data_IF_175612641253
#
_entry.id   IF_175612641253
#
_cell.length_a   1.000
_cell.length_b   1.000
_cell.length_c   1.000
_cell.angle_alpha   90.00
_cell.angle_beta   90.00
_cell.angle_gamma   90.00
#
_symmetry.space_group_name_H-M   'P 1'
#
loop_
_entity.id
_entity.type
_entity.pdbx_description
1 polymer ?
#
# COMPACT_ATOMS: atom_id res chain seq x y z
N UNK A 1 30.30 5.23 -22.64
CA UNK A 1 31.57 4.46 -23.20
C UNK A 1 31.54 4.18 -24.78
N UNK A 2 32.32 4.09 -25.35
CA UNK A 2 32.24 5.25 -27.16
C UNK A 2 31.69 6.06 -27.53
N UNK A 3 31.41 7.37 -26.67
CA UNK A 3 31.20 8.61 -26.95
C UNK A 3 29.39 8.04 -26.15
N UNK A 4 28.65 7.25 -25.80
CA UNK A 4 27.31 7.09 -25.30
C UNK A 4 27.67 7.04 -24.32
N UNK A 5 25.91 7.50 -23.32
CA UNK A 5 25.56 7.75 -22.12
C UNK A 5 24.33 6.59 -22.21
N UNK A 6 25.07 5.57 -21.09
CA UNK A 6 23.63 4.77 -21.11
C UNK A 6 23.11 4.76 -19.73
N UNK A 7 22.33 4.31 -19.29
CA UNK A 7 21.53 3.76 -17.85
C UNK A 7 20.83 2.50 -17.96
N UNK A 8 21.39 1.75 -17.30
CA UNK A 8 21.24 0.48 -16.74
C UNK A 8 20.44 0.44 -15.45
N UNK A 9 19.50 -0.06 -15.72
CA UNK A 9 18.34 -1.12 -14.17
C UNK A 9 19.17 -1.92 -13.24
N UNK A 10 20.04 -1.58 -12.15
CA UNK A 10 20.24 -2.20 -11.33
C UNK A 10 19.17 -3.01 -10.03
N UNK A 11 19.28 -4.37 -9.80
CA UNK A 11 18.29 -4.50 -8.69
C UNK A 11 18.75 -3.71 -7.45
N UNK A 12 17.62 -3.43 -6.95
CA UNK A 12 17.48 -2.88 -5.74
C UNK A 12 18.62 -4.00 -4.33
N UNK A 13 19.68 -3.29 -4.21
CA UNK A 13 20.33 -4.21 -3.35
C UNK A 13 20.97 -3.37 -1.90
N UNK A 14 20.65 -3.74 -0.73
CA UNK A 14 21.84 -3.36 0.48
C UNK A 14 23.16 -2.29 0.60
N UNK A 15 23.46 -1.51 0.73
CA UNK A 15 25.31 -1.42 1.18
C UNK A 15 25.59 -1.85 2.29
N UNK A 16 26.81 -1.67 2.07
CA UNK A 16 27.48 -2.00 3.55
C UNK A 16 26.82 -1.64 5.14
N UNK A 17 26.25 -0.51 5.04
CA UNK A 17 25.51 -0.13 6.30
C UNK A 17 24.26 -1.07 5.86
N UNK A 18 23.83 -1.98 5.53
CA UNK A 18 22.46 -2.49 5.59
C UNK A 18 21.11 -1.49 4.64
N UNK A 19 21.43 -0.30 3.72
CA UNK A 19 20.64 1.01 3.25
C UNK A 19 20.34 0.01 2.09
N UNK A 20 19.12 0.31 1.72
CA UNK A 20 18.80 0.27 0.06
C UNK A 20 17.83 1.53 -0.13
N UNK A 21 18.82 1.87 -1.64
CA UNK A 21 18.24 3.22 -2.00
C UNK A 21 17.60 2.86 -3.53
N UNK A 22 16.23 3.40 -3.64
CA UNK A 22 15.49 3.12 -4.82
C UNK A 22 14.48 4.35 -5.42
N UNK A 23 14.89 4.79 -6.66
CA UNK A 23 13.69 5.72 -7.07
C UNK A 23 12.67 5.06 -8.28
N UNK A 24 13.55 4.22 -9.13
CA UNK A 24 12.64 3.80 -10.56
C UNK A 24 11.97 2.99 -10.44
N UNK A 25 10.97 3.41 -11.22
CA UNK A 25 10.17 1.61 -11.15
C UNK A 25 9.63 1.06 -12.61
N UNK A 26 10.21 0.04 -12.53
CA UNK A 26 10.63 -0.68 -13.93
C UNK A 26 9.14 -0.56 -15.12
N UNK A 27 7.64 -0.78 -14.43
CA UNK A 27 6.39 -0.91 -15.06
C UNK A 27 6.22 0.83 -15.75
N UNK A 28 6.35 1.48 -15.09
CA UNK A 28 6.53 2.86 -15.43
C UNK A 28 7.21 3.59 -16.23
N UNK A 29 8.28 3.62 -16.29
CA UNK A 29 9.74 4.05 -16.82
C UNK A 29 9.56 5.07 -16.13
N UNK A 30 10.10 5.77 -15.42
CA UNK A 30 9.94 6.67 -14.54
C UNK A 30 10.63 6.76 -13.42
N UNK A 31 11.13 7.62 -12.70
CA UNK A 31 11.51 8.13 -11.51
C UNK A 31 10.85 8.96 -10.50
N UNK A 32 10.63 8.22 -9.24
CA UNK A 32 10.36 9.42 -8.31
C UNK A 32 11.05 9.85 -7.50
N UNK A 33 10.66 10.21 -5.91
CA UNK A 33 11.59 10.92 -5.13
C UNK A 33 12.18 9.29 -4.29
N UNK A 34 13.57 9.47 -4.20
CA UNK A 34 13.86 8.45 -3.12
C UNK A 34 13.42 7.68 -2.27
N UNK A 35 13.39 7.00 -1.85
CA UNK A 35 12.97 5.82 -0.54
C UNK A 35 13.91 5.12 -0.51
N UNK A 36 14.04 5.09 1.09
CA UNK A 36 15.00 4.40 1.60
C UNK A 36 14.51 3.51 2.61
N UNK A 37 14.90 2.24 2.44
CA UNK A 37 15.05 1.04 3.84
C UNK A 37 16.44 0.81 3.67
N UNK A 38 16.48 0.97 5.35
CA UNK A 38 17.47 0.20 6.08
C UNK A 38 16.89 -0.99 7.10
N UNK A 39 17.55 -2.25 6.47
CA UNK A 39 17.14 -3.57 6.56
C UNK A 39 18.17 -3.76 7.90
N UNK A 40 19.08 -3.29 8.81
CA UNK A 40 19.25 -3.07 10.09
C UNK A 40 17.94 -3.00 10.90
N UNK A 41 17.33 -1.51 11.14
CA UNK A 41 16.09 -1.16 11.79
C UNK A 41 15.29 -1.53 11.32
N UNK A 42 15.07 -2.17 10.17
CA UNK A 42 13.89 -1.89 9.50
C UNK A 42 13.15 -0.94 9.54
N UNK A 43 13.70 -0.02 8.58
CA UNK A 43 12.49 1.32 8.75
C UNK A 43 12.73 1.90 7.16
N UNK A 44 11.61 2.03 6.24
CA UNK A 44 11.26 2.42 5.37
C UNK A 44 10.84 3.77 5.61
N UNK A 45 11.57 4.88 4.38
CA UNK A 45 10.99 6.21 4.58
C UNK A 45 11.11 6.55 2.97
N UNK A 46 10.29 7.15 2.61
CA UNK A 46 10.06 8.17 1.45
C UNK A 46 10.21 9.15 0.76
N UNK A 47 10.16 10.16 0.03
CA UNK A 47 9.24 11.06 -0.34
C UNK A 47 7.65 10.95 -0.93
N UNK A 48 7.88 12.15 -1.93
CA UNK A 48 6.55 11.58 -2.92
C UNK A 48 6.57 9.98 -3.73
N UNK A 49 5.66 9.44 -3.46
CA UNK A 49 5.64 7.78 -3.88
C UNK A 49 4.67 7.96 -5.55
N UNK A 50 4.28 8.99 -5.97
CA UNK A 50 3.65 8.67 -7.41
C UNK A 50 1.89 8.02 -6.93
N UNK A 51 1.54 7.96 -8.22
CA UNK A 51 0.02 7.33 -8.20
C UNK A 51 -0.13 5.81 -8.68
N UNK A 52 0.46 5.50 -9.36
CA UNK A 52 0.45 4.24 -10.17
C UNK A 52 0.99 2.95 -9.44
N UNK A 53 1.53 1.85 -10.03
CA UNK A 53 2.20 0.62 -9.43
C UNK A 53 2.99 1.19 -8.43
N UNK A 54 4.14 1.81 -8.48
CA UNK A 54 4.97 2.09 -7.62
C UNK A 54 4.87 2.91 -6.52
N UNK A 55 3.53 3.50 -6.15
CA UNK A 55 2.82 4.11 -5.03
C UNK A 55 1.94 2.95 -4.37
N UNK A 56 1.57 2.03 -5.14
CA UNK A 56 0.66 0.91 -4.80
C UNK A 56 1.60 0.11 -3.85
N UNK A 57 2.66 -0.80 -4.46
CA UNK A 57 3.39 -1.66 -3.78
C UNK A 57 4.33 -0.49 -2.95
N UNK A 58 4.62 1.18 -2.48
CA UNK A 58 5.10 1.32 -1.35
C UNK A 58 3.86 1.70 -0.39
N UNK A 59 2.39 1.20 -0.64
CA UNK A 59 1.75 1.51 -0.22
C UNK A 59 1.66 0.33 1.03
N UNK A 60 1.92 -0.74 -0.07
CA UNK A 60 2.29 -2.21 0.64
C UNK A 60 3.27 -1.97 1.39
N UNK A 61 4.13 -1.82 1.36
CA UNK A 61 5.64 -2.08 2.02
C UNK A 61 5.03 -1.04 3.18
N UNK A 62 4.38 0.04 3.19
CA UNK A 62 4.14 0.61 4.71
C UNK A 62 2.82 -0.16 5.34
N UNK A 63 2.13 -0.83 4.61
CA UNK A 63 1.09 -2.18 5.21
C UNK A 63 1.72 -2.83 6.73
N UNK A 64 3.06 -3.53 5.60
CA UNK A 64 3.22 -4.59 6.60
C UNK A 64 4.07 -4.08 7.73
N UNK A 65 4.19 -2.93 7.86
CA UNK A 65 4.31 -2.32 9.52
C UNK A 65 3.37 -2.12 10.08
N UNK A 66 2.20 -1.88 9.58
CA UNK A 66 0.59 -2.09 10.21
C UNK A 66 0.45 -3.45 10.72
N UNK A 67 0.81 -4.45 9.96
CA UNK A 67 0.42 -5.97 9.88
C UNK A 67 1.35 -7.06 11.28
N UNK A 68 2.87 -6.54 10.74
CA UNK A 68 3.91 -7.08 11.89
C UNK A 68 4.32 -5.91 13.29
N UNK A 69 3.79 -4.33 13.63
CA UNK A 69 3.93 -4.10 14.16
C UNK A 69 3.26 -4.25 15.53
N UNK A 70 4.29 -4.10 16.89
CA UNK A 70 3.19 -4.02 18.22
C UNK A 70 2.58 -2.84 18.16
N UNK A 71 2.90 -1.91 17.71
CA UNK A 71 1.74 -0.64 17.99
C UNK A 71 0.83 -0.46 17.04
N UNK A 72 -0.07 0.77 17.54
CA UNK A 72 -1.38 0.99 16.34
C UNK A 72 -0.92 2.32 15.26
N UNK A 73 -1.25 2.02 14.32
CA UNK A 73 -1.10 2.92 13.16
C UNK A 73 -1.45 3.26 11.99
N UNK A 74 -2.32 3.67 10.96
CA UNK A 74 -2.62 3.28 9.52
C UNK A 74 -1.44 4.09 8.76
N UNK A 75 -1.99 2.83 8.52
CA UNK A 75 -1.40 3.54 6.44
C UNK A 75 -1.78 5.06 5.84
N UNK A 76 -1.12 5.69 6.10
CA UNK A 76 -1.99 7.02 5.77
C UNK A 76 -1.56 7.67 4.56
N UNK A 77 -1.95 8.33 3.31
CA UNK A 77 -1.35 8.84 1.94
C UNK A 77 -2.15 10.00 1.87
N UNK A 78 -1.49 11.51 2.14
CA UNK A 78 -2.04 12.59 2.37
C UNK A 78 -3.28 12.86 3.20
N UNK A 79 -3.44 12.25 4.30
CA UNK A 79 -5.36 12.38 4.69
C UNK A 79 -6.13 11.12 4.29
N UNK A 80 -5.32 10.17 3.43
CA UNK A 80 -6.52 9.40 3.14
C UNK A 80 -5.71 7.85 3.69
N UNK A 81 -6.91 7.19 4.35
CA UNK A 81 -6.07 5.60 4.49
C UNK A 81 -6.46 4.78 3.69
N UNK A 82 -5.72 3.72 3.62
CA UNK A 82 -5.39 2.84 2.57
C UNK A 82 -6.33 1.73 2.56
N UNK A 83 -7.21 1.82 2.14
CA UNK A 83 -7.76 0.41 2.06
C UNK A 83 -6.61 -1.01 1.59
N UNK A 84 -6.72 -1.77 2.93
CA UNK A 84 -6.15 -2.58 3.24
C UNK A 84 -6.10 -3.57 2.90
N UNK A 85 -7.31 -4.19 1.87
CA UNK A 85 -7.78 -5.48 1.59
C UNK A 85 -6.86 -6.05 0.24
N UNK A 86 -6.85 -5.11 -0.45
CA UNK A 86 -6.12 -5.21 -1.80
C UNK A 86 -4.62 -5.23 -1.47
N UNK A 87 -3.87 -4.91 -0.55
CA UNK A 87 -2.58 -4.61 -0.31
C UNK A 87 -1.95 -6.19 0.84
N UNK A 88 -2.82 -6.32 1.55
CA UNK A 88 -3.01 -7.43 2.37
C UNK A 88 -3.22 -9.01 1.47
N UNK A 89 -3.72 -8.84 0.23
CA UNK A 89 -4.07 -9.80 -0.56
C UNK A 89 -2.77 -9.99 -1.15
N UNK A 90 -2.32 -9.34 -1.68
CA UNK A 90 -1.06 -9.15 -2.47
C UNK A 90 0.28 -9.60 -1.83
N UNK A 91 0.48 -9.03 -0.08
CA UNK A 91 1.60 -9.21 0.70
C UNK A 91 1.04 -10.88 0.98
N UNK A 92 0.30 -11.12 1.22
CA UNK A 92 -0.57 -12.66 1.37
C UNK A 92 0.30 -14.04 -0.28
N UNK A 93 -0.04 -13.11 -1.21
CA UNK A 93 0.22 -13.98 -2.16
C UNK A 93 1.70 -13.78 -2.22
N UNK A 94 2.79 -12.75 -2.02
CA UNK A 94 3.78 -12.57 -2.77
C UNK A 94 5.00 -13.23 -1.49
N UNK A 95 4.49 -13.14 -0.24
CA UNK A 95 4.88 -13.57 1.07
C UNK A 95 4.96 -14.58 1.75
N UNK A 96 3.75 -15.72 0.82
CA UNK A 96 3.18 -17.00 1.23
C UNK A 96 2.42 -16.58 2.89
N UNK A 97 1.48 -16.11 2.62
CA UNK A 97 0.96 -15.94 4.31
C UNK A 97 -0.44 -15.87 4.53
N UNK A 98 -1.34 -15.76 5.24
CA UNK A 98 -2.49 -15.73 5.54
C UNK A 98 -3.19 -14.44 6.54
N UNK A 99 -2.40 -13.48 6.27
CA UNK A 99 -3.00 -12.24 7.18
C UNK A 99 -4.31 -11.60 7.23
N UNK A 100 -4.86 -11.49 8.10
CA UNK A 100 -6.29 -10.90 8.18
C UNK A 100 -5.83 -9.68 8.84
N UNK A 101 -7.03 -8.45 8.06
CA UNK A 101 -7.50 -7.05 8.90
C UNK A 101 -7.36 -6.71 10.29
N UNK A 102 -7.46 -8.03 11.22
CA UNK A 102 -8.03 -8.14 12.49
C UNK A 102 -7.75 -6.91 13.21
N UNK A 103 -6.15 -6.23 13.11
CA UNK A 103 -5.79 -5.31 14.18
C UNK A 103 -6.38 -3.80 13.51
N UNK A 104 -6.95 -3.82 12.80
CA UNK A 104 -7.82 -2.13 12.06
C UNK A 104 -9.43 -2.44 13.13
N UNK A 105 -9.68 -3.74 13.70
CA UNK A 105 -10.64 -3.86 14.80
C UNK A 105 -10.51 -3.04 16.03
N UNK A 106 -9.56 -2.97 16.16
CA UNK A 106 -9.12 -2.27 17.57
C UNK A 106 -9.05 -0.86 17.63
N UNK A 107 -10.45 -0.37 17.11
CA UNK A 107 -10.85 0.78 16.76
C UNK A 107 -10.13 2.16 17.67
N UNK A 108 -10.48 2.06 19.28
CA UNK A 108 -9.99 2.64 19.97
C UNK A 108 -8.76 2.85 20.21
N UNK A 109 -7.68 2.55 20.11
CA UNK A 109 -6.57 2.34 20.12
C UNK A 109 -5.74 2.92 18.68
N UNK A 110 -6.09 2.65 17.56
CA UNK A 110 -5.85 3.22 16.43
C UNK A 110 -6.81 4.47 16.19
N UNK A 111 -7.54 4.60 16.77
CA UNK A 111 -8.10 5.86 16.57
C UNK A 111 -7.13 7.29 17.56
N UNK A 112 -7.39 6.32 19.14
CA UNK A 112 -6.16 7.27 20.20
C UNK A 112 -4.38 7.75 19.58
N UNK A 113 -4.17 7.02 19.14
CA UNK A 113 -2.99 6.75 18.02
C UNK A 113 -2.77 8.12 17.17
N UNK A 114 -4.26 7.46 16.13
CA UNK A 114 -3.67 8.62 15.14
C UNK A 114 -4.51 9.99 15.37
N UNK A 115 -5.16 10.77 16.01
CA UNK A 115 -4.89 11.50 17.06
C UNK A 115 -4.02 12.50 18.02
N UNK A 116 -3.51 11.36 18.00
CA UNK A 116 -1.78 11.95 19.26
C UNK A 116 -1.06 12.38 18.30
N UNK A 117 -0.51 11.48 17.02
CA UNK A 117 -0.09 11.96 16.32
C UNK A 117 -0.43 13.05 15.24
N UNK A 118 -1.67 13.13 15.02
CA UNK A 118 -2.03 14.64 14.90
C UNK A 118 -1.94 15.83 15.46
N UNK A 119 -1.74 15.39 16.35
CA UNK A 119 -1.73 16.59 17.77
C UNK A 119 0.11 17.16 18.05
N UNK A 120 0.09 16.32 18.03
CA UNK A 120 1.89 16.34 17.94
C UNK A 120 2.76 16.87 17.27
N UNK A 121 1.92 16.65 15.96
CA UNK A 121 2.76 16.87 14.39
C UNK A 121 1.74 18.51 13.85
N UNK A 122 0.80 18.66 14.52
CA UNK A 122 0.35 20.32 14.55
C UNK A 122 -0.36 20.24 13.09
N UNK A 123 -0.96 18.81 12.60
CA UNK A 123 -1.96 18.81 11.74
C UNK A 123 -3.39 18.61 12.13
N UNK A 124 -3.78 18.86 13.17
CA UNK A 124 -4.86 18.22 14.32
C UNK A 124 -6.06 19.46 13.78
N UNK A 125 -7.24 18.91 13.06
CA UNK A 125 -8.14 19.70 12.35
C UNK A 125 -9.40 19.23 12.99
N UNK A 126 -10.08 19.83 13.66
CA UNK A 126 -11.17 19.28 14.34
C UNK A 126 -12.59 19.34 13.32
N UNK A 127 -12.53 20.26 12.43
CA UNK A 127 -13.58 20.60 11.32
C UNK A 127 -13.54 19.57 10.60
N UNK A 128 -12.47 18.36 10.80
CA UNK A 128 -12.47 17.12 9.75
C UNK A 128 -12.30 16.10 9.93
N UNK A 129 -12.86 15.03 10.83
CA UNK A 129 -12.87 14.17 11.99
C UNK A 129 -12.84 12.83 10.73
N UNK A 130 -11.89 12.05 10.82
CA UNK A 130 -11.63 11.41 10.86
C UNK A 130 -13.03 10.08 10.75
N UNK A 131 -13.65 9.52 9.89
CA UNK A 131 -15.35 8.08 10.14
C UNK A 131 -14.38 7.24 10.20
N UNK A 132 -15.31 6.08 10.95
CA UNK A 132 -14.62 4.95 10.99
C UNK A 132 -14.75 3.68 9.39
N UNK A 133 -15.64 4.67 8.79
CA UNK A 133 -15.98 4.35 7.33
C UNK A 133 -14.65 4.68 6.52
N UNK A 134 -14.28 5.65 6.68
CA UNK A 134 -12.53 5.55 5.99
C UNK A 134 -11.68 4.66 6.56
N UNK A 135 -11.81 4.24 7.38
CA UNK A 135 -10.33 3.16 7.82
C UNK A 135 -11.12 1.73 7.85
N UNK A 136 -12.56 1.13 8.04
CA UNK A 136 -13.07 0.04 7.39
C UNK A 136 -13.30 -0.07 6.13
N UNK A 137 -12.88 -1.26 5.28
CA UNK A 137 -13.01 -1.62 4.04
C UNK A 137 -14.84 -1.89 4.04
N UNK A 138 -15.83 -1.66 3.06
CA UNK A 138 -17.26 -1.51 3.16
C UNK A 138 -17.32 -3.24 3.23
N UNK A 139 -16.65 -4.32 2.29
CA UNK A 139 -16.54 -5.63 3.08
C UNK A 139 -16.39 -6.38 3.91
N UNK A 140 -15.93 -5.23 4.86
CA UNK A 140 -14.90 -6.03 6.28
C UNK A 140 -15.90 -4.92 7.46
N UNK A 141 -17.48 -4.06 7.48
CA UNK A 141 -17.53 -3.46 7.77
C UNK A 141 -18.69 -4.50 8.58
N UNK A 142 -19.13 -5.45 8.28
CA UNK A 142 -20.05 -6.30 9.47
C UNK A 142 -19.06 -7.04 10.74
N UNK A 143 -17.79 -7.22 10.22
CA UNK A 143 -16.91 -7.24 11.64
C UNK A 143 -16.52 -6.19 13.03
N UNK A 144 -17.05 -4.95 12.21
CA UNK A 144 -17.50 -3.70 13.62
C UNK A 144 -18.21 -3.95 14.44
N UNK A 145 -18.17 -2.78 15.83
CA UNK A 145 -19.13 -2.57 16.68
C UNK A 145 -18.65 -3.00 17.77
N UNK A 146 -19.82 -2.77 18.96
CA UNK A 146 -19.25 -2.52 20.40
C UNK A 146 -19.19 -1.07 20.82
N UNK A 147 -18.63 -1.03 21.71
CA UNK A 147 -18.31 0.38 22.61
C UNK A 147 -17.91 1.29 21.63
N UNK A 148 -16.35 0.55 21.15
CA UNK A 148 -15.35 1.44 20.98
C UNK A 148 -16.13 2.08 19.50
N UNK A 149 -16.70 1.40 18.44
CA UNK A 149 -17.43 2.26 17.85
C UNK A 149 -18.37 3.12 17.95
N UNK A 150 -19.47 2.84 19.12
CA UNK A 150 -20.49 3.71 19.61
C UNK A 150 -19.79 5.05 20.24
N UNK A 151 -18.52 4.94 21.23
CA UNK A 151 -17.57 6.31 21.61
C UNK A 151 -17.43 7.04 20.41
N UNK A 152 -16.32 6.11 19.35
CA UNK A 152 -15.61 7.09 18.38
C UNK A 152 -17.26 7.95 17.32
N UNK A 153 -18.09 7.38 17.03
CA UNK A 153 -19.46 8.03 16.65
C UNK A 153 -19.57 9.24 17.84
N UNK A 154 -20.11 8.65 18.63
CA UNK A 154 -20.76 10.10 20.00
C UNK A 154 -19.56 11.30 20.02
N UNK A 155 -18.11 11.00 19.87
CA UNK A 155 -16.97 11.96 19.48
C UNK A 155 -17.39 13.07 18.28
N UNK A 156 -17.32 12.24 17.78
CA UNK A 156 -17.71 12.48 15.89
C UNK A 156 -18.87 13.44 16.03
N UNK A 157 -19.85 13.49 15.90
CA UNK A 157 -21.13 13.89 15.77
C UNK A 157 -21.98 14.45 16.81
N UNK A 158 -21.41 13.81 18.19
CA UNK A 158 -21.66 14.40 19.49
C UNK A 158 -23.20 13.67 19.40
N UNK A 159 -23.69 13.84 20.86
CA UNK A 159 -24.87 12.97 21.80
C UNK A 159 -26.15 14.00 21.53
N UNK A 160 -26.02 14.89 20.56
CA UNK A 160 -27.52 15.42 20.90
C UNK A 160 -28.64 14.90 20.49
N UNK A 161 -28.42 14.07 19.40
CA UNK A 161 -29.95 13.78 18.56
C UNK A 161 -30.17 12.47 19.13
N UNK A 162 -29.32 12.06 20.63
CA UNK A 162 -29.99 10.85 21.29
C UNK A 162 -31.31 10.94 22.61
N UNK A 163 -32.19 10.77 22.14
CA UNK A 163 -33.49 10.84 22.41
C UNK A 163 -33.50 9.92 23.78
N UNK A 164 -33.85 10.01 25.17
CA UNK A 164 -34.07 8.54 26.32
C UNK A 164 -34.71 7.94 26.05
N UNK A 165 -36.14 8.50 25.52
CA UNK A 165 -37.02 7.39 24.95
C UNK A 165 -36.95 6.94 23.42
N UNK A 166 -35.44 6.75 23.11
CA UNK A 166 -35.49 6.13 21.51
C UNK A 166 -34.42 4.58 21.88
N UNK A 167 -33.54 5.12 22.98
CA UNK A 167 -32.72 4.14 23.42
C UNK A 167 -33.28 3.12 24.28
N UNK A 168 -33.16 1.91 24.24
CA UNK A 168 -33.98 0.88 25.09
C UNK A 168 -33.18 -0.21 26.09
N UNK A 169 -33.34 0.10 27.41
CA UNK A 169 -32.67 0.32 28.15
C UNK A 169 -32.69 -0.99 28.86
N UNK A 170 -31.04 -0.89 29.29
CA UNK A 170 -30.06 -1.99 29.17
C UNK A 170 -29.24 -2.30 27.68
N UNK A 171 -29.45 -1.31 27.10
CA UNK A 171 -28.13 -1.11 25.61
C UNK A 171 -27.07 0.17 25.94
N UNK A 172 -25.82 0.02 25.33
CA UNK A 172 -24.81 1.30 25.52
C UNK A 172 -25.25 2.34 25.77
N UNK A 173 -26.38 2.40 24.26
CA UNK A 173 -26.81 3.99 24.38
C UNK A 173 -27.60 4.53 25.28
N UNK A 174 -28.52 4.09 25.96
CA UNK A 174 -29.26 4.11 27.16
C UNK A 174 -28.32 4.32 28.26
N UNK A 175 -27.14 3.88 29.10
CA UNK A 175 -26.13 3.82 29.37
C UNK A 175 -25.05 5.25 29.58
N UNK A 176 -25.07 5.64 27.94
CA UNK A 176 -24.16 7.12 27.70
C UNK A 176 -25.36 7.96 27.73
N UNK A 177 -26.75 7.88 27.72
CA UNK A 177 -27.33 8.71 27.85
C UNK A 177 -27.18 8.87 29.71
N UNK A 178 -27.50 7.86 30.41
CA UNK A 178 -27.33 8.10 31.63
C UNK A 178 -26.18 8.85 32.86
N UNK A 179 -25.02 8.36 31.79
CA UNK A 179 -23.80 9.24 32.15
C UNK A 179 -23.72 10.84 31.93
N UNK A 180 -23.97 10.63 30.72
CA UNK A 180 -24.76 12.45 30.42
C UNK A 180 -25.32 13.15 31.47
N UNK A 181 -26.49 12.72 31.76
CA UNK A 181 -27.79 13.45 32.18
C UNK A 181 -26.88 13.38 33.93
N UNK A 182 -25.70 12.20 34.90
CA UNK A 182 -25.36 12.57 35.85
C UNK A 182 -23.80 13.54 35.87
N UNK A 183 -23.35 13.87 34.00
CA UNK A 183 -22.73 14.64 34.48
C UNK A 183 -23.35 15.94 34.73
N UNK A 184 -24.25 16.22 33.63
CA UNK A 184 -24.71 17.10 33.43
C UNK A 184 -25.12 17.95 35.69
N UNK A 185 -26.03 17.16 36.28
CA UNK A 185 -26.10 17.05 37.43
C UNK A 185 -24.56 17.76 38.29
N UNK A 186 -23.84 16.93 38.25
CA UNK A 186 -22.81 16.84 38.51
C UNK A 186 -22.18 18.69 38.51
N UNK A 187 -21.97 18.76 36.96
CA UNK A 187 -21.80 20.05 36.74
C UNK A 187 -22.17 21.42 37.06
N UNK A 188 -23.70 20.86 37.73
CA UNK A 188 -24.74 21.73 38.53
C UNK A 188 -23.88 22.24 39.82
N UNK A 189 -23.75 21.12 40.44
CA UNK A 189 -23.68 21.13 41.67
C UNK A 189 -22.30 21.82 42.05
N UNK A 190 -21.14 21.35 41.61
CA UNK A 190 -19.54 21.37 41.66
C UNK A 190 -19.51 22.82 41.12
N UNK A 191 -20.38 23.64 40.23
CA UNK A 191 -19.53 24.88 39.35
C UNK A 191 -18.08 24.78 38.92
N UNK A 192 -17.45 25.43 39.60
CA UNK A 192 -16.19 26.10 38.78
C UNK A 192 -15.34 25.08 39.04
N UNK A 193 -15.49 24.13 40.33
CA UNK A 193 -14.41 22.35 40.73
C UNK A 193 -15.24 21.81 39.48
N UNK A 194 -16.08 21.45 38.88
CA UNK A 194 -16.29 20.14 38.08
C UNK A 194 -15.14 19.49 37.37
N UNK A 195 -14.43 20.00 36.93
CA UNK A 195 -13.37 19.67 35.83
C UNK A 195 -12.01 19.08 37.24
N UNK A 196 -11.80 19.89 37.96
CA UNK A 196 -10.64 19.07 38.54
C UNK A 196 -11.25 17.76 39.61
N UNK A 197 -12.84 17.95 39.88
CA UNK A 197 -13.09 16.54 41.00
C UNK A 197 -13.46 15.63 40.11
N UNK A 198 -13.59 15.63 38.77
CA UNK A 198 -14.45 14.89 37.64
C UNK A 198 -12.86 14.07 37.61
N UNK A 199 -11.67 14.62 37.34
CA UNK A 199 -10.39 13.83 37.28
C UNK A 199 -10.00 13.46 38.18
N UNK A 200 -10.28 13.98 39.36
CA UNK A 200 -9.47 13.26 40.76
C UNK A 200 -10.63 12.25 40.74
N UNK A 201 -11.25 11.90 40.60
CA UNK A 201 -12.26 11.03 40.69
C UNK A 201 -11.71 9.35 40.14
N UNK A 202 -11.60 9.82 38.31
CA UNK A 202 -11.24 8.95 37.11
C UNK A 202 -9.92 8.87 37.40
N UNK A 203 -8.40 9.49 38.36
CA UNK A 203 -7.52 8.77 38.89
C UNK A 203 -7.55 7.77 39.72
N UNK A 204 -8.29 7.44 40.78
CA UNK A 204 -8.76 6.35 41.45
C UNK A 204 -9.01 5.45 41.38
N UNK A 205 -8.24 4.33 41.94
CA UNK A 205 -8.23 2.97 41.77
C UNK A 205 -10.04 2.05 42.34
N UNK A 206 -10.31 0.94 41.42
CA UNK A 206 -11.41 0.57 41.43
C UNK A 206 -12.35 0.86 43.37
N UNK A 207 -11.16 0.33 44.10
CA UNK A 207 -11.94 -0.36 45.31
C UNK A 207 -12.52 1.84 46.20
N UNK A 208 -11.76 2.59 45.96
CA UNK A 208 -11.44 4.01 46.11
C UNK A 208 -13.04 4.20 45.61
N UNK A 209 -13.06 4.37 44.32
CA UNK A 209 -14.30 4.00 43.48
C UNK A 209 -15.57 3.53 44.40
N UNK A 210 -15.62 2.56 44.27
CA UNK A 210 -16.28 1.35 45.03
C UNK A 210 -16.99 1.83 45.99
N UNK A 211 -15.60 2.46 47.18
CA UNK A 211 -16.23 2.84 48.47
C UNK A 211 -17.30 4.32 48.40
N UNK A 212 -16.64 5.55 47.12
CA UNK A 212 -17.49 6.62 46.72
C UNK A 212 -18.94 6.53 46.36
N UNK A 213 -19.16 5.24 45.84
CA UNK A 213 -20.03 5.15 44.98
C UNK A 213 -21.75 4.40 46.19
N UNK A 214 -21.49 4.79 47.32
CA UNK A 214 -22.20 4.25 48.65
C UNK A 214 -22.45 5.45 48.79
N UNK A 215 -22.18 6.74 48.25
CA UNK A 215 -22.43 8.22 48.96
C UNK A 215 -23.61 9.24 48.33
N UNK A 216 -23.69 10.47 48.61
CA UNK A 216 -24.72 10.78 47.84
C UNK A 216 -24.76 11.50 46.60
N UNK A 217 -23.19 11.52 46.34
CA UNK A 217 -22.69 11.94 44.67
C UNK A 217 -21.91 10.64 44.12
N UNK A 218 -22.48 9.32 44.81
CA UNK A 218 -22.16 8.03 43.95
C UNK A 218 -22.61 7.49 42.92
N UNK A 219 -24.17 7.85 42.26
CA UNK A 219 -24.14 7.38 41.00
C UNK A 219 -23.22 7.59 40.19
N UNK A 220 -22.54 8.73 39.88
CA UNK A 220 -21.66 9.17 39.01
C UNK A 220 -20.00 8.07 39.25
N UNK A 221 -19.82 7.31 40.51
CA UNK A 221 -19.12 7.19 40.97
C UNK A 221 -19.20 5.40 40.40
N UNK A 222 -20.17 5.35 40.68
CA UNK A 222 -20.60 3.61 40.41
C UNK A 222 -21.07 3.28 38.65
N UNK A 223 -21.25 4.45 38.27
CA UNK A 223 -21.03 4.29 36.74
C UNK A 223 -19.37 4.08 36.28
N UNK A 224 -18.45 4.84 37.02
CA UNK A 224 -16.99 4.77 36.68
C UNK A 224 -16.58 3.45 36.74
N UNK A 225 -17.44 1.82 37.84
CA UNK A 225 -16.94 0.94 37.69
C UNK A 225 -17.01 0.05 36.40
N UNK A 226 -17.93 0.55 35.55
CA UNK A 226 -18.55 0.04 34.44
C UNK A 226 -17.82 0.39 33.09
N UNK A 227 -18.00 1.79 32.91
CA UNK A 227 -17.90 2.44 31.76
C UNK A 227 -16.33 2.92 31.99
N UNK A 228 -16.14 3.46 30.43
CA UNK A 228 -14.49 3.38 30.34
C UNK A 228 -14.34 5.01 30.61
N UNK A 229 -13.53 5.28 31.29
CA UNK A 229 -12.81 6.90 31.98
C UNK A 229 -12.94 7.77 30.58
N UNK A 230 -12.93 7.20 29.39
CA UNK A 230 -12.98 8.15 27.94
C UNK A 230 -14.11 8.94 27.57
N UNK A 231 -15.41 7.91 27.93
CA UNK A 231 -16.90 8.15 28.35
C UNK A 231 -17.16 9.04 29.05
N UNK A 232 -16.54 9.64 30.19
CA UNK A 232 -16.81 10.68 31.28
C UNK A 232 -15.83 12.16 30.59
N UNK A 233 -15.00 11.68 29.52
CA UNK A 233 -14.28 13.08 29.20
C UNK A 233 -14.93 13.40 28.04
N UNK A 234 -15.26 12.65 27.13
CA UNK A 234 -15.42 13.03 25.85
C UNK A 234 -17.11 13.78 26.15
N UNK A 235 -18.31 13.21 26.79
CA UNK A 235 -19.56 13.80 27.87
C UNK A 235 -19.36 14.88 28.04
N UNK A 236 -17.71 15.34 29.14
CA UNK A 236 -17.63 16.27 29.73
C UNK A 236 -17.25 17.37 28.63
N UNK A 237 -16.51 16.65 27.79
CA UNK A 237 -16.03 17.97 26.85
C UNK A 237 -17.31 18.51 25.84
N UNK A 238 -17.67 17.57 25.84
CA UNK A 238 -19.09 17.67 24.64
C UNK A 238 -20.57 18.87 25.89
N UNK A 239 -20.50 18.72 26.80
CA UNK A 239 -21.21 19.39 28.13
C UNK A 239 -20.69 21.18 28.20
N UNK A 240 -19.08 20.87 28.14
CA UNK A 240 -18.51 22.00 28.60
C UNK A 240 -18.24 22.67 27.36
N UNK A 241 -18.33 22.66 26.07
CA UNK A 241 -17.90 23.12 24.83
C UNK A 241 -16.50 23.02 24.53
N UNK A 242 -15.58 22.03 25.31
CA UNK A 242 -13.86 22.16 24.88
C UNK A 242 -13.66 20.74 23.53
N UNK A 243 -12.50 20.72 23.45
CA UNK A 243 -12.30 20.00 22.62
C UNK A 243 -11.54 18.47 23.21
N UNK A 244 -11.95 17.11 22.74
CA UNK A 244 -11.68 15.83 23.44
C UNK A 244 -10.57 15.81 22.79
N UNK A 245 -9.74 15.46 21.33
CA UNK A 245 -8.77 14.86 21.65
C UNK A 245 -7.62 15.36 22.14
N UNK A 246 -7.66 17.11 22.25
CA UNK A 246 -6.72 17.61 22.66
C UNK A 246 -6.67 17.25 24.18
N UNK A 247 -7.96 17.39 24.79
CA UNK A 247 -7.97 17.30 26.57
C UNK A 247 -7.59 15.44 26.82
N UNK A 248 -7.59 15.02 26.20
CA UNK A 248 -7.41 13.27 26.23
C UNK A 248 -6.37 12.95 25.45
N UNK A 249 -5.50 13.66 25.04
CA UNK A 249 -4.13 13.62 24.74
C UNK A 249 -3.13 14.07 26.08
N UNK A 250 -3.73 14.93 26.64
CA UNK A 250 -3.26 15.16 28.27
C UNK A 250 -3.12 14.64 29.31
N UNK A 251 -4.24 13.55 29.41
CA UNK A 251 -4.71 13.16 30.52
C UNK A 251 -5.04 11.36 30.35
N UNK A 252 -4.79 10.86 29.11
CA UNK A 252 -5.43 9.77 28.78
C UNK A 252 -4.87 8.49 29.96
N UNK A 253 -3.46 8.72 30.31
CA UNK A 253 -2.26 7.83 30.95
C UNK A 253 -2.83 7.88 32.38
N UNK A 254 -3.76 8.92 32.83
CA UNK A 254 -3.61 9.24 34.12
C UNK A 254 -4.71 8.66 34.85
N UNK A 255 -5.89 8.16 34.24
CA UNK A 255 -7.27 7.64 34.28
C UNK A 255 -7.55 6.07 34.06
N UNK A 256 -8.32 5.74 35.41
CA UNK A 256 -8.47 4.09 35.09
C UNK A 256 -8.53 3.49 33.67
N UNK A 257 -8.41 2.08 33.95
CA UNK A 257 -8.78 1.10 32.97
C UNK A 257 -9.37 -0.37 33.39
N UNK A 258 -9.49 -0.07 34.64
CA UNK A 258 -9.75 -1.26 35.61
C UNK A 258 -11.46 -1.62 35.58
N UNK A 259 -12.43 -1.05 34.51
CA UNK A 259 -13.66 -0.94 34.55
C UNK A 259 -14.20 -2.48 34.44
N UNK A 260 -15.15 -3.08 35.04
CA UNK A 260 -16.05 -4.07 34.75
C UNK A 260 -16.95 -4.18 33.79
N UNK A 261 -16.90 -4.08 32.09
CA UNK A 261 -17.80 -3.99 31.33
C UNK A 261 -18.37 -4.62 30.84
N UNK A 262 -20.09 -4.51 30.90
CA UNK A 262 -21.10 -5.15 30.64
C UNK A 262 -20.93 -5.66 28.85
N UNK A 263 -21.23 -6.33 28.86
CA UNK A 263 -21.72 -7.08 27.00
C UNK A 263 -23.07 -6.92 26.34
N UNK A 264 -23.14 -6.11 25.73
CA UNK A 264 -24.23 -4.97 25.23
C UNK A 264 -24.86 -6.36 23.91
N UNK A 265 -24.34 -6.98 23.49
CA UNK A 265 -25.06 -7.89 22.63
C UNK A 265 -24.46 -9.35 22.60
N UNK A 266 -25.36 -10.17 21.71
CA UNK A 266 -25.66 -11.32 22.29
C UNK A 266 -24.17 -12.45 21.80
N UNK A 267 -23.87 -13.29 22.30
CA UNK A 267 -22.88 -14.02 21.45
C UNK A 267 -22.80 -14.46 20.18
N UNK A 268 -23.54 -14.75 19.15
CA UNK A 268 -24.09 -14.67 17.95
C UNK A 268 -23.76 -13.75 17.75
N UNK A 269 -23.80 -12.68 17.76
CA UNK A 269 -23.22 -11.25 16.97
C UNK A 269 -21.72 -11.13 17.38
N UNK A 270 -21.22 -11.04 18.57
CA UNK A 270 -20.03 -11.54 19.13
C UNK A 270 -19.15 -12.47 18.09
N UNK A 271 -19.61 -13.48 17.89
CA UNK A 271 -19.07 -14.41 17.33
C UNK A 271 -19.22 -14.17 15.44
N UNK A 272 -20.24 -13.81 15.37
CA UNK A 272 -19.83 -13.49 13.48
C UNK A 272 -18.57 -12.07 13.26
N UNK A 273 -18.60 -11.54 14.20
CA UNK A 273 -17.86 -10.15 14.16
C UNK A 273 -16.37 -10.87 14.32
N UNK A 274 -15.89 -11.64 14.81
CA UNK A 274 -14.92 -12.79 15.38
C UNK A 274 -14.60 -13.46 14.01
N UNK A 275 -15.79 -14.17 13.14
CA UNK A 275 -15.25 -14.72 12.43
C UNK A 275 -14.85 -13.80 10.90
N UNK A 276 -15.68 -13.07 10.93
CA UNK A 276 -15.19 -11.58 9.69
C UNK A 276 -13.60 -11.48 10.32
N UNK A 277 -13.29 -10.79 11.10
CA UNK A 277 -11.75 -10.26 11.63
C UNK A 277 -10.84 -10.85 11.93
N UNK A 278 -11.15 -12.44 11.48
CA UNK A 278 -10.11 -13.48 11.95
C UNK A 278 -9.92 -14.30 10.60
N UNK A 279 -11.12 -14.28 9.57
CA UNK A 279 -11.29 -14.39 8.22
C UNK A 279 -9.88 -14.01 7.05
N UNK A 280 -8.83 -14.91 7.25
CA UNK A 280 -7.96 -14.23 6.33
C UNK A 280 -8.51 -13.43 4.74
N UNK A 281 -7.35 -12.39 4.84
CA UNK A 281 -7.94 -12.38 3.31
C UNK A 281 -7.37 -12.98 2.04
N UNK A 282 -7.60 -13.02 1.03
CA UNK A 282 -7.49 -14.15 -0.31
C UNK A 282 -5.91 -13.65 -1.05
N UNK A 283 -5.73 -14.61 -1.54
CA UNK A 283 -4.48 -14.21 -2.21
C UNK A 283 -4.45 -13.32 -3.69
N UNK A 284 -4.06 -12.38 -3.99
CA UNK A 284 -4.11 -11.55 -5.10
C UNK A 284 -2.71 -11.67 -5.69
N UNK A 285 -2.89 -12.21 -7.39
CA UNK A 285 -1.35 -12.11 -8.22
C UNK A 285 -1.19 -10.39 -8.44
N UNK A 286 0.68 -11.03 -8.24
CA UNK A 286 1.18 -9.52 -8.90
C UNK A 286 0.39 -8.84 -9.65
N UNK A 287 0.17 -9.65 -11.35
CA UNK A 287 -0.53 -8.64 -12.19
C UNK A 287 -2.19 -8.40 -11.78
N UNK A 288 -2.45 -8.74 -10.95
CA UNK A 288 -4.29 -7.91 -10.56
C UNK A 288 -3.75 -6.79 -9.45
N UNK A 289 -2.58 -6.83 -8.60
CA UNK A 289 -2.49 -5.87 -7.54
C UNK A 289 -1.90 -4.79 -8.51
N UNK A 290 -1.12 -4.67 -9.19
CA UNK A 290 -0.37 -4.10 -9.91
C UNK A 290 -1.19 -3.37 -11.76
N UNK A 291 -2.77 -3.95 -11.72
CA UNK A 291 -3.66 -3.50 -12.77
C UNK A 291 -4.06 -2.29 -12.76
N UNK A 292 -3.31 -1.05 -13.18
CA UNK A 292 -3.93 0.26 -13.40
C UNK A 292 -5.37 0.39 -14.36
N UNK A 293 -6.33 0.88 -13.63
CA UNK A 293 -7.47 1.10 -14.00
C UNK A 293 -8.70 2.53 -13.26
N UNK A 294 -6.98 3.27 -13.49
CA UNK A 294 -7.80 4.84 -12.69
C UNK A 294 -8.72 5.10 -14.14
N UNK A 295 -9.71 6.26 -13.67
CA UNK A 295 -10.31 7.18 -14.71
C UNK A 295 -9.90 7.98 -15.42
N UNK A 296 -8.37 8.25 -15.44
CA UNK A 296 -7.54 8.68 -16.73
C UNK A 296 -6.51 8.12 -16.94
N UNK A 297 -6.37 7.10 -16.73
CA UNK A 297 -5.61 5.46 -17.18
C UNK A 297 -4.93 5.62 -18.91
N UNK A 298 -6.35 5.74 -19.45
CA UNK A 298 -6.28 5.47 -21.16
C UNK A 298 -6.68 6.69 -21.16
N UNK A 299 -7.10 8.01 -20.84
CA UNK A 299 -7.73 9.11 -21.39
C UNK A 299 -6.38 9.89 -21.73
N UNK A 300 -7.16 10.63 -23.30
CA UNK A 300 -6.49 11.12 -24.17
C UNK A 300 -5.37 9.79 -25.29
N UNK A 301 -6.30 8.56 -24.95
CA UNK A 301 -5.69 7.98 -26.39
C UNK A 301 -6.01 8.36 -27.66
N UNK A 302 -4.77 8.57 -28.85
CA UNK A 302 -4.65 8.70 -29.77
C UNK A 302 -5.61 8.20 -30.89
N UNK A 303 -5.83 8.81 -32.20
CA UNK A 303 -7.28 8.15 -32.72
C UNK A 303 -6.96 6.77 -33.32
N UNK A 304 -5.27 6.81 -33.53
CA UNK A 304 -4.39 5.49 -34.21
C UNK A 304 -4.35 4.39 -33.21
N UNK A 305 -5.11 4.39 -32.11
CA UNK A 305 -5.32 3.52 -30.78
C UNK A 305 -6.53 3.49 -30.21
N UNK A 306 -7.54 4.13 -30.92
CA UNK A 306 -8.58 4.09 -30.24
C UNK A 306 -9.56 2.90 -30.25
N UNK A 307 -9.15 1.87 -31.48
CA UNK A 307 -10.09 0.58 -31.56
C UNK A 307 -9.26 -0.33 -31.35
N UNK A 308 -8.11 -0.25 -30.59
CA UNK A 308 -7.47 -1.15 -29.87
C UNK A 308 -7.80 -1.54 -27.99
N UNK A 309 -7.30 -2.84 -28.28
CA UNK A 309 -8.16 -2.89 -26.64
C UNK A 309 -6.78 -2.39 -25.78
N UNK A 310 -7.33 -1.54 -24.38
CA UNK A 310 -6.82 -1.26 -23.75
C UNK A 310 -5.52 -2.16 -23.06
N UNK A 311 -3.89 -1.41 -22.91
CA UNK A 311 -3.05 -2.18 -22.76
C UNK A 311 -3.45 -2.05 -21.05
N UNK A 312 -2.74 -3.64 -19.78
CA UNK A 312 -2.90 -3.57 -19.00
C UNK A 312 -1.51 -4.94 -18.50
N UNK A 313 -0.76 -4.61 -17.62
CA UNK A 313 0.09 -5.27 -17.15
C UNK A 313 -0.47 -6.66 -17.13
N UNK A 314 0.52 -7.71 -17.26
CA UNK A 314 0.28 -9.07 -17.54
C UNK A 314 1.35 -9.88 -17.14
N UNK A 315 1.38 -11.34 -16.62
CA UNK A 315 2.63 -12.18 -16.12
C UNK A 315 3.62 -11.80 -17.63
N UNK A 316 3.22 -11.91 -18.62
CA UNK A 316 4.34 -11.42 -20.01
C UNK A 316 5.38 -10.32 -20.14
N UNK A 317 4.75 -9.49 -18.54
CA UNK A 317 5.60 -8.07 -18.52
C UNK A 317 6.28 -8.40 -17.41
N UNK A 318 6.21 -9.39 -16.59
CA UNK A 318 7.00 -10.11 -15.36
C UNK A 318 8.06 -10.92 -15.52
N UNK A 319 8.73 -11.63 -17.24
CA UNK A 319 9.08 -11.93 -17.52
C UNK A 319 10.41 -12.10 -16.75
N UNK A 320 11.12 -11.29 -16.43
CA UNK A 320 12.36 -10.77 -15.81
C UNK A 320 12.71 -11.68 -14.15
N UNK A 321 11.47 -11.86 -13.90
CA UNK A 321 10.75 -12.73 -12.32
C UNK A 321 10.53 -13.74 -12.50
N UNK A 322 10.50 -14.46 -13.95
CA UNK A 322 9.94 -15.95 -14.51
C UNK A 322 10.88 -16.82 -14.05
N UNK A 323 11.00 -17.76 -12.95
CA UNK A 323 11.53 -18.44 -12.29
C UNK A 323 11.19 -19.91 -12.31
N UNK A 324 10.14 -20.19 -13.29
CA UNK A 324 9.51 -21.88 -13.16
C UNK A 324 8.63 -22.08 -12.52
N UNK A 325 8.27 -21.53 -11.79
CA UNK A 325 6.57 -21.64 -10.60
C UNK A 325 5.71 -21.08 -11.18
N UNK A 326 4.83 -21.36 -10.60
CA UNK A 326 3.55 -20.59 -10.97
C UNK A 326 2.85 -18.85 -10.91
N UNK A 327 3.79 -18.82 -10.19
CA UNK A 327 4.27 -16.96 -9.99
C UNK A 327 3.78 -16.24 -11.32
N UNK A 328 4.67 -16.51 -11.96
CA UNK A 328 5.02 -15.91 -13.48
C UNK A 328 4.45 -17.04 -14.75
N UNK A 329 3.07 -17.23 -14.85
CA UNK A 329 2.54 -17.79 -15.67
C UNK A 329 2.67 -16.87 -17.57
N UNK A 330 3.54 -17.26 -17.93
CA UNK A 330 3.41 -16.73 -19.82
C UNK A 330 2.66 -17.45 -20.72
N UNK A 331 1.81 -16.32 -21.15
CA UNK A 331 1.01 -16.49 -22.14
C UNK A 331 1.28 -17.57 -22.86
N UNK A 332 0.12 -18.20 -24.18
CA UNK A 332 0.58 -19.09 -24.81
C UNK A 332 1.57 -18.23 -25.92
N UNK A 333 0.54 -17.21 -26.37
CA UNK A 333 1.14 -16.11 -27.58
C UNK A 333 2.45 -15.62 -27.35
N UNK A 334 2.99 -15.54 -26.07
CA UNK A 334 4.53 -15.52 -25.26
C UNK A 334 5.34 -16.71 -25.32
N UNK A 335 5.02 -17.62 -24.94
CA UNK A 335 5.43 -18.75 -25.29
C UNK A 335 5.89 -18.86 -26.87
N UNK A 336 4.80 -19.16 -28.01
CA UNK A 336 4.58 -19.05 -29.01
C UNK A 336 5.97 -17.97 -29.79
N UNK A 337 5.66 -16.42 -29.27
CA UNK A 337 6.44 -15.48 -29.69
C UNK A 337 8.30 -15.85 -29.26
N UNK A 338 8.55 -16.75 -28.18
CA UNK A 338 9.91 -17.43 -27.77
C UNK A 338 10.87 -18.12 -28.82
N UNK A 339 9.18 -19.18 -28.98
CA UNK A 339 9.89 -20.05 -29.84
C UNK A 339 9.97 -19.70 -31.36
N UNK A 340 9.47 -18.29 -31.73
CA UNK A 340 10.11 -17.60 -32.96
C UNK A 340 11.42 -17.10 -32.81
N UNK A 341 11.21 -16.47 -31.97
CA UNK A 341 12.99 -16.15 -31.40
C UNK A 341 14.00 -17.30 -31.06
N UNK A 342 13.49 -18.15 -30.57
CA UNK A 342 14.35 -18.95 -30.74
C UNK A 342 15.00 -19.54 -32.12
N UNK A 343 13.61 -19.63 -32.53
CA UNK A 343 13.99 -20.42 -34.15
C UNK A 343 15.04 -19.26 -34.92
N UNK A 344 14.49 -17.73 -35.25
CA UNK A 344 15.56 -16.66 -35.58
C UNK A 344 16.99 -16.79 -34.52
N UNK A 345 17.07 -16.92 -33.68
CA UNK A 345 18.54 -17.10 -33.03
C UNK A 345 19.41 -18.20 -33.76
N UNK A 346 18.63 -19.26 -33.58
CA UNK A 346 19.12 -20.39 -34.10
C UNK A 346 19.67 -19.94 -36.28
N UNK A 347 18.89 -18.89 -36.49
CA UNK A 347 19.19 -18.87 -37.92
C UNK A 347 20.80 -18.41 -38.14
N UNK A 348 20.63 -17.06 -37.35
CA UNK A 348 22.08 -16.24 -37.40
C UNK A 348 23.11 -17.36 -36.49
N UNK A 349 23.07 -18.07 -35.69
CA UNK A 349 24.23 -18.85 -35.28
C UNK A 349 24.46 -19.74 -36.64
N UNK A 350 23.48 -20.18 -37.31
CA UNK A 350 23.85 -21.05 -38.47
C UNK A 350 24.38 -20.01 -39.74
N UNK A 351 24.47 -19.22 -39.95
CA UNK A 351 24.94 -18.52 -41.17
C UNK A 351 25.93 -17.51 -40.62
N UNK A 352 26.71 -17.27 -39.70
CA UNK A 352 27.78 -16.47 -39.47
C UNK A 352 28.65 -17.36 -39.47
N UNK A 353 29.91 -17.12 -39.99
CA UNK A 353 30.96 -17.60 -39.85
C UNK A 353 32.50 -16.92 -38.45
N UNK A 354 32.99 -17.64 -38.10
CA UNK A 354 33.78 -16.96 -36.62
C UNK A 354 34.61 -16.25 -37.02
N UNK A 355 35.61 -16.41 -38.45
CA UNK A 355 35.90 -14.47 -38.46
C UNK A 355 35.19 -13.73 -38.28
N UNK A 356 33.49 -13.80 -38.98
CA UNK A 356 32.79 -12.16 -39.01
C UNK A 356 32.92 -12.16 -37.18
N UNK A 357 32.80 -12.36 -36.00
CA UNK A 357 32.59 -12.70 -34.90
C UNK A 357 33.88 -12.07 -34.44
N UNK A 358 35.00 -11.87 -35.00
CA UNK A 358 36.35 -11.92 -34.37
C UNK A 358 36.51 -10.29 -34.83
N UNK A 359 36.13 -9.90 -35.90
CA UNK A 359 35.95 -8.93 -36.67
C UNK A 359 34.91 -7.44 -36.10
N UNK A 360 34.35 -8.30 -35.88
CA UNK A 360 32.60 -7.73 -35.08
C UNK A 360 33.17 -7.02 -33.23
N UNK A 361 32.63 -5.98 -33.49
CA UNK A 361 32.82 -5.14 -32.36
C UNK A 361 31.26 -4.88 -31.29
N UNK A 362 31.22 -6.16 -31.12
CA UNK A 362 29.73 -6.85 -30.47
C UNK A 362 29.73 -5.63 -29.33
N UNK A 363 30.41 -5.08 -28.85
CA UNK A 363 29.69 -4.73 -27.48
C UNK A 363 29.62 -2.90 -28.13
N UNK A 364 30.44 -2.57 -28.65
CA UNK A 364 29.47 -1.42 -29.57
C UNK A 364 28.44 -1.28 -29.82
N UNK A 365 28.41 -2.62 -30.70
CA UNK A 365 26.88 -2.83 -31.21
C UNK A 365 26.02 -2.58 -30.68
N UNK A 366 25.67 -3.24 -29.24
CA UNK A 366 25.12 -3.30 -27.64
C UNK A 366 25.12 -2.33 -27.19
N UNK A 367 25.59 -1.42 -27.52
CA UNK A 367 25.85 0.14 -26.70
C UNK A 367 24.78 0.52 -28.07
N UNK A 368 24.98 0.89 -29.60
CA UNK A 368 24.36 1.24 -30.11
C UNK A 368 22.86 0.96 -30.54
N UNK A 369 22.48 -0.40 -30.31
CA UNK A 369 21.05 -0.94 -30.09
C UNK A 369 20.58 -0.45 -28.81
N UNK A 370 20.88 -0.16 -28.08
CA UNK A 370 20.49 -0.37 -26.52
C UNK A 370 20.25 1.42 -26.21
N UNK A 371 21.42 2.29 -27.03
CA UNK A 371 21.18 3.91 -27.01
C UNK A 371 19.87 4.32 -28.30
N UNK A 372 19.97 2.96 -29.53
CA UNK A 372 18.83 3.48 -30.16
C UNK A 372 17.40 2.83 -29.19
N UNK A 373 16.86 2.07 -28.91
CA UNK A 373 16.18 1.65 -28.22
C UNK A 373 15.85 2.43 -27.07
N UNK A 374 16.50 3.01 -26.08
CA UNK A 374 16.23 4.43 -25.33
C UNK A 374 15.91 5.48 -25.96
N UNK A 375 16.21 5.86 -27.53
CA UNK A 375 15.83 7.23 -28.15
C UNK A 375 14.59 6.69 -28.92
N UNK A 376 14.38 6.13 -29.83
CA UNK A 376 12.83 5.29 -30.55
C UNK A 376 12.25 5.06 -29.71
N UNK A 377 12.09 4.54 -28.89
CA UNK A 377 11.37 4.02 -27.79
C UNK A 377 10.94 5.26 -26.44
N UNK A 378 11.92 5.68 -26.15
CA UNK A 378 11.95 6.27 -24.93
C UNK A 378 11.93 5.48 -23.70
N UNK A 379 13.02 5.71 -22.76
CA UNK A 379 13.21 5.54 -21.65
C UNK A 379 13.07 3.81 -21.55
N UNK A 380 13.86 3.04 -22.26
CA UNK A 380 13.86 1.23 -22.25
C UNK A 380 15.22 1.36 -21.74
N UNK A 381 15.64 0.89 -20.97
CA UNK A 381 16.64 0.42 -19.84
C UNK A 381 17.04 -0.90 -19.85
N UNK A 382 18.19 -1.53 -20.42
CA UNK A 382 18.80 -3.31 -20.01
C UNK A 382 18.91 -3.11 -18.38
N UNK A 383 19.37 -4.13 -18.41
CA UNK A 383 19.52 -4.64 -16.84
C UNK A 383 21.13 -4.61 -16.65
N UNK A 384 21.33 -4.34 -15.61
CA UNK A 384 23.22 -4.19 -15.66
C UNK A 384 24.06 -5.56 -15.43
N UNK A 385 23.06 -6.40 -15.19
CA UNK A 385 23.86 -7.97 -15.23
C UNK A 385 23.35 -8.34 -16.25
N UNK A 386 22.66 -8.22 -16.76
CA UNK A 386 22.61 -8.80 -18.53
C UNK A 386 23.77 -8.11 -19.28
N UNK A 387 24.19 -6.56 -19.01
CA UNK A 387 24.77 -5.81 -19.92
C UNK A 387 26.63 -6.44 -19.97
N UNK A 388 26.48 -6.20 -18.20
CA UNK A 388 28.01 -7.18 -18.10
C UNK A 388 27.98 -8.54 -18.66
N UNK A 389 26.89 -9.62 -18.88
CA UNK A 389 27.27 -10.84 -18.85
C UNK A 389 27.50 -10.79 -20.63
N UNK A 390 26.72 -9.61 -21.60
CA UNK A 390 26.67 -9.83 -22.68
C UNK A 390 28.34 -9.26 -23.44
N UNK A 391 29.07 -8.45 -22.24
CA UNK A 391 30.39 -7.73 -22.54
C UNK A 391 31.47 -8.69 -22.30
N UNK A 392 31.17 -9.52 -21.56
CA UNK A 392 32.12 -10.64 -20.95
C UNK A 392 32.16 -11.71 -22.09
N UNK A 393 30.88 -12.17 -22.73
CA UNK A 393 30.68 -12.95 -23.58
C UNK A 393 30.82 -12.57 -25.01
N UNK A 394 31.59 -11.11 -25.42
CA UNK A 394 31.38 -10.57 -26.65
C UNK A 394 31.90 -11.18 -28.02
N UNK A 395 32.59 -12.47 -27.71
CA UNK A 395 33.16 -13.51 -28.78
C UNK A 395 32.31 -14.69 -28.66
N UNK A 396 30.92 -14.43 -28.12
CA UNK A 396 30.55 -16.48 -28.44
C UNK A 396 29.44 -15.91 -29.49
N UNK A 397 29.06 -16.84 -29.77
CA UNK A 397 27.80 -16.94 -31.37
C UNK A 397 26.72 -16.92 -30.32
N UNK A 398 26.12 -17.48 -29.80
CA UNK A 398 25.22 -16.86 -28.86
C UNK A 398 24.39 -15.40 -28.53
N UNK A 399 25.55 -15.16 -27.84
CA UNK A 399 25.43 -13.52 -27.74
C UNK A 399 25.72 -12.47 -28.74
N UNK A 400 26.13 -13.02 -29.82
CA UNK A 400 26.14 -12.62 -31.24
C UNK A 400 24.47 -12.70 -31.91
N UNK A 401 23.80 -13.72 -31.80
CA UNK A 401 22.96 -13.84 -32.17
C UNK A 401 21.91 -13.37 -31.61
N UNK A 402 21.58 -12.88 -30.21
CA UNK A 402 20.91 -12.64 -29.64
C UNK A 402 20.87 -11.02 -29.80
N UNK A 403 21.86 -10.51 -30.02
CA UNK A 403 22.11 -8.79 -30.18
C UNK A 403 21.67 -9.31 -31.88
N UNK A 404 22.15 -9.90 -32.76
CA UNK A 404 21.45 -9.73 -34.18
C UNK A 404 19.56 -9.90 -34.03
N UNK A 405 19.43 -10.48 -33.22
CA UNK A 405 17.86 -11.10 -33.42
C UNK A 405 17.34 -9.57 -32.43
N UNK A 406 18.44 -8.92 -31.32
CA UNK A 406 18.02 -7.11 -31.04
C UNK A 406 17.26 -6.57 -31.59
N UNK A 407 18.28 -6.55 -32.80
CA UNK A 407 18.42 -5.63 -34.31
C UNK A 407 17.28 -5.37 -34.89
N UNK A 408 17.05 -7.01 -35.08
CA UNK A 408 15.89 -7.19 -35.76
C UNK A 408 14.36 -6.83 -35.15
N UNK A 409 14.29 -7.17 -33.55
CA UNK A 409 13.00 -6.84 -33.14
C UNK A 409 12.83 -4.97 -33.06
N UNK A 410 13.76 -4.57 -32.94
CA UNK A 410 13.78 -3.12 -32.80
C UNK A 410 12.88 -2.61 -34.22
N UNK A 411 13.95 -3.42 -35.33
CA UNK A 411 13.44 -2.89 -36.43
C UNK A 411 11.80 -3.18 -37.18
N UNK A 412 11.41 -4.12 -36.56
CA UNK A 412 9.73 -4.94 -36.71
C UNK A 412 9.06 -4.64 -35.73
N UNK A 413 9.28 -3.65 -34.44
CA UNK A 413 8.42 -3.05 -33.81
C UNK A 413 8.52 -1.32 -34.42
N UNK A 414 9.58 -0.82 -34.71
CA UNK A 414 9.53 0.55 -35.16
C UNK A 414 8.30 1.25 -35.42
N UNK A 415 7.14 0.64 -36.18
CA UNK A 415 6.50 1.80 -36.95
C UNK A 415 5.41 1.40 -35.88
N UNK A 416 4.88 0.09 -35.11
CA UNK A 416 4.02 0.05 -34.06
C UNK A 416 4.66 0.70 -33.01
N UNK A 417 6.05 1.08 -32.36
CA UNK A 417 6.39 2.01 -30.90
C UNK A 417 6.49 3.05 -31.34
N UNK A 418 6.56 3.73 -32.24
CA UNK A 418 7.04 5.01 -32.85
C UNK A 418 5.70 6.39 -32.23
N UNK A 419 4.54 5.75 -32.26
CA UNK A 419 3.36 6.36 -31.49
C UNK A 419 4.07 7.29 -30.06
N UNK A 420 5.06 6.97 -29.36
CA UNK A 420 5.49 7.39 -27.92
C UNK A 420 6.19 8.42 -28.40
N UNK A 421 6.89 9.02 -29.70
CA UNK A 421 7.25 9.72 -30.14
C UNK A 421 6.10 11.32 -29.55
N UNK A 422 4.21 10.68 -29.84
CA UNK A 422 3.85 12.18 -29.71
C UNK A 422 3.71 12.69 -28.30
N UNK A 423 4.35 11.63 -26.96
CA UNK A 423 4.32 11.82 -25.26
C UNK A 423 5.07 13.23 -25.13
N UNK A 424 4.00 14.14 -25.12
CA UNK A 424 4.26 15.29 -24.17
C UNK A 424 4.87 15.29 -22.81
N UNK A 425 4.14 14.67 -22.50
CA UNK A 425 4.41 14.56 -20.86
C UNK A 425 3.92 13.17 -20.52
N UNK A 426 5.35 12.62 -19.87
CA UNK A 426 5.05 11.42 -19.45
C UNK A 426 3.83 10.84 -18.32
N UNK A 427 4.05 11.48 -17.27
CA UNK A 427 3.11 10.89 -16.59
C UNK A 427 1.44 11.48 -16.54
N UNK A 428 1.08 12.13 -17.76
CA UNK A 428 0.19 12.42 -18.15
C UNK A 428 -0.28 11.53 -19.59
N UNK A 429 0.73 10.58 -20.19
CA UNK A 429 0.20 10.28 -21.28
C UNK A 429 -0.58 9.03 -21.05
N UNK A 430 -1.55 8.52 -21.88
CA UNK A 430 -2.08 7.54 -21.89
C UNK A 430 -1.45 5.81 -22.22
N UNK A 431 -1.79 5.75 -21.03
CA UNK A 431 -1.22 3.78 -20.98
C UNK A 431 -1.18 3.30 -22.33
N UNK A 432 -2.13 3.56 -22.85
CA UNK A 432 -2.07 2.56 -24.29
C UNK A 432 -0.61 3.46 -25.40
N UNK A 433 -0.28 4.60 -25.08
CA UNK A 433 0.69 5.01 -25.62
C UNK A 433 1.49 4.87 -25.16
N UNK A 434 2.19 5.10 -24.01
CA UNK A 434 3.69 4.33 -22.65
C UNK A 434 3.87 3.29 -23.16
N UNK A 435 2.71 1.96 -23.14
CA UNK A 435 3.06 0.59 -23.10
C UNK A 435 2.38 0.09 -24.17
N UNK A 436 2.57 0.85 -25.20
CA UNK A 436 2.19 0.19 -26.68
C UNK A 436 2.87 -0.86 -26.98
N UNK A 437 2.45 -1.46 -27.84
CA UNK A 437 2.47 -3.11 -28.39
C UNK A 437 4.01 -3.27 -29.09
N UNK A 438 3.91 -2.19 -29.64
CA UNK A 438 6.30 -2.25 -30.67
C UNK A 438 6.84 -2.48 -29.04
N UNK A 439 6.55 -0.94 -28.46
CA UNK A 439 7.57 -0.76 -26.76
C UNK A 439 7.74 -1.82 -25.84
N UNK A 440 6.48 -2.47 -25.80
CA UNK A 440 6.38 -3.79 -24.44
C UNK A 440 6.74 -4.92 -25.55
N UNK A 441 6.90 -5.28 -26.36
CA UNK A 441 7.77 -6.21 -27.12
C UNK A 441 9.28 -6.54 -27.13
N UNK A 442 9.84 -4.77 -27.05
CA UNK A 442 11.45 -5.01 -27.08
C UNK A 442 11.88 -4.88 -25.63
N UNK A 443 10.84 -4.60 -24.61
CA UNK A 443 11.16 -4.70 -23.08
C UNK A 443 10.83 -6.22 -22.59
N UNK A 444 9.85 -6.67 -23.26
CA UNK A 444 9.68 -8.25 -23.18
C UNK A 444 11.27 -8.70 -23.34
N UNK A 445 12.29 -8.54 -24.84
CA UNK A 445 12.74 -9.27 -24.98
C UNK A 445 14.21 -9.28 -24.37
N UNK A 446 14.19 -7.82 -23.96
CA UNK A 446 15.13 -7.55 -22.99
C UNK A 446 15.22 -8.23 -21.49
N UNK A 447 14.40 -8.01 -21.46
CA UNK A 447 13.72 -9.30 -20.32
C UNK A 447 14.05 -10.60 -20.28
N UNK A 448 14.10 -11.37 -21.49
CA UNK A 448 14.54 -12.67 -21.43
C UNK A 448 15.92 -12.33 -21.17
N UNK A 449 16.55 -11.85 -22.14
CA UNK A 449 18.61 -12.08 -22.04
C UNK A 449 18.56 -11.57 -20.77
N UNK A 450 17.97 -10.80 -20.08
CA UNK A 450 18.48 -10.85 -18.48
C UNK A 450 18.10 -11.84 -17.53
N UNK A 451 16.59 -12.58 -17.82
CA UNK A 451 16.30 -13.52 -17.39
C UNK A 451 17.43 -15.02 -17.82
N UNK A 452 18.40 -15.24 -17.11
CA UNK A 452 19.30 -16.49 -17.46
C UNK A 452 18.67 -17.72 -17.51
N UNK A 453 17.66 -18.11 -16.18
CA UNK A 453 17.00 -19.04 -16.44
C UNK A 453 16.20 -19.69 -17.60
N UNK A 454 15.42 -18.10 -17.92
CA UNK A 454 14.27 -18.19 -19.00
C UNK A 454 15.05 -18.26 -20.44
N UNK A 455 16.68 -17.64 -19.93
CA UNK A 455 17.07 -17.41 -21.90
C UNK A 455 17.65 -19.14 -21.82
N UNK A 456 17.80 -19.50 -21.42
CA UNK A 456 18.68 -21.16 -20.90
C UNK A 456 17.03 -21.86 -21.55
N UNK A 457 16.39 -21.57 -20.77
CA UNK A 457 15.37 -22.72 -21.62
C UNK A 457 14.47 -22.30 -23.04
N UNK A 458 14.68 -21.19 -23.18
CA UNK A 458 14.50 -20.98 -24.75
C UNK A 458 15.68 -20.68 -25.78
N UNK A 459 16.62 -20.21 -25.43
CA UNK A 459 17.69 -19.84 -25.97
C UNK A 459 18.42 -21.10 -26.11
N UNK A 460 18.71 -21.94 -24.36
CA UNK A 460 20.02 -22.70 -24.69
C UNK A 460 21.47 -22.07 -24.78
N UNK A 461 21.29 -20.93 -23.53
CA UNK A 461 22.48 -20.18 -23.53
C UNK A 461 22.02 -19.13 -21.72
#
# INVERSE_FOLDING_TARGET
>A
MYGKEIHLIRPVECDEEGKAYFSFNYFEDDLWESVLFNSRTQVLRSGKIGNNEFNRVMCAAYLLYELYGMDYGYVDRNGDFIDPVRCIAWINHVLDKDFTAEKRFNLWKYYESYYFTEIEQDHYDRAYPKTVFGIIPEELRGGMGGRDLADIYYIVYGTGDMGMNEASSGSYPYEIMCVKKELQKFSETYGFDRKKRLYELLKLPYDERQGIACQKYGGLAEMTLRIPARVFVYLFAEIQGFDFWTEWHEVHGEFYVDEITKNYVGESVVKKREEIRNTPIGKLKTKDFLKNNGCFTFYNTPAELKDKPDYYLSDDDLMYWWDGTDTVQLSIRMIETLNRWSVELKKFETEINRDEIEDYDMLKSLLELLDRANHEYRDIYAFQNMFYEFAQNNKDIHYFAAIKLFEKILDENWETGKIIQSVESWSTASKNVICNEGRINVKRYLSVLANKKLREKCFGF
#
